data_IF_429811500200
#
_entry.id   IF_429811500200
#
_cell.length_a   1.000
_cell.length_b   1.000
_cell.length_c   1.000
_cell.angle_alpha   90.00
_cell.angle_beta   90.00
_cell.angle_gamma   90.00
#
_symmetry.space_group_name_H-M   'P 1'
#
loop_
_entity.id
_entity.type
_entity.pdbx_description
1 polymer ?
#
# COMPACT_ATOMS: atom_id res chain seq x y z
N UNK A 1 -20.42 7.07 16.18
CA UNK A 1 -19.76 6.79 17.06
C UNK A 1 -19.07 7.85 17.31
N UNK A 2 -19.12 8.44 18.61
CA UNK A 2 -17.56 9.66 19.20
C UNK A 2 -16.57 8.73 19.71
N UNK A 3 -15.82 8.55 19.11
CA UNK A 3 -14.53 7.85 19.89
C UNK A 3 -13.47 8.84 20.43
N UNK A 4 -13.49 8.50 21.44
CA UNK A 4 -12.15 9.85 22.07
C UNK A 4 -10.86 9.44 21.99
N UNK A 5 -9.89 10.33 20.72
CA UNK A 5 -8.78 10.03 20.22
C UNK A 5 -7.96 10.47 21.34
N UNK A 6 -8.04 10.76 22.45
CA UNK A 6 -6.78 11.64 23.31
C UNK A 6 -6.57 9.80 24.25
N UNK A 7 -7.09 8.99 23.97
CA UNK A 7 -7.01 8.11 24.81
C UNK A 7 -5.78 6.77 23.68
N UNK A 8 -5.79 7.13 22.53
CA UNK A 8 -5.14 6.36 21.50
C UNK A 8 -3.49 6.66 21.85
N UNK A 9 -2.17 6.16 20.98
CA UNK A 9 -1.50 6.22 21.07
C UNK A 9 -0.65 7.54 20.03
N UNK A 10 0.23 8.58 20.00
CA UNK A 10 0.67 9.38 19.19
C UNK A 10 0.45 9.05 17.56
N UNK A 11 1.36 7.58 17.10
CA UNK A 11 0.97 7.47 15.93
C UNK A 11 -0.18 6.75 15.17
N UNK A 12 -1.48 6.83 16.68
CA UNK A 12 -2.65 6.37 16.02
C UNK A 12 -3.33 7.40 15.72
N UNK A 13 -3.21 8.27 16.59
CA UNK A 13 -4.01 9.95 16.11
C UNK A 13 -3.22 10.43 15.48
N UNK A 14 -2.05 10.38 14.88
CA UNK A 14 -1.65 10.90 13.78
C UNK A 14 -2.28 9.94 12.74
N UNK A 15 -2.44 8.85 12.48
CA UNK A 15 -2.70 7.83 11.45
C UNK A 15 -4.58 8.42 11.51
N UNK A 16 -5.18 9.14 12.14
CA UNK A 16 -6.08 9.24 12.43
C UNK A 16 -6.53 10.55 11.84
N UNK A 17 -5.67 11.05 12.19
CA UNK A 17 -5.68 13.35 11.86
C UNK A 17 -5.41 13.04 9.93
N UNK A 18 -4.43 11.64 9.83
CA UNK A 18 -3.91 11.75 8.36
C UNK A 18 -5.18 11.38 7.68
N UNK A 19 -5.51 9.99 7.99
CA UNK A 19 -6.89 9.84 7.11
C UNK A 19 -8.27 10.89 7.55
N UNK A 20 -8.45 11.44 8.03
CA UNK A 20 -9.46 12.68 8.18
C UNK A 20 -9.25 13.95 6.92
N UNK A 21 -7.95 14.06 6.91
CA UNK A 21 -7.78 14.83 5.98
C UNK A 21 -7.39 14.53 4.49
N UNK A 22 -7.22 13.61 4.02
CA UNK A 22 -7.13 12.67 2.54
C UNK A 22 -8.67 12.33 2.58
N UNK A 23 -9.52 11.94 3.45
CA UNK A 23 -10.76 11.57 3.09
C UNK A 23 -11.16 12.97 2.67
N UNK A 24 -11.63 14.25 3.11
CA UNK A 24 -11.66 15.56 3.45
C UNK A 24 -11.30 16.19 1.85
N UNK A 25 -10.45 15.54 1.13
CA UNK A 25 -9.68 15.72 -0.30
C UNK A 25 -10.17 15.06 -1.08
N UNK A 26 -11.14 14.07 -1.02
CA UNK A 26 -11.55 13.43 -1.28
C UNK A 26 -10.84 11.64 -1.86
N UNK A 27 -9.66 11.68 -1.24
CA UNK A 27 -9.04 10.50 -1.50
C UNK A 27 -9.77 9.22 -0.83
N UNK A 28 -9.61 8.04 -1.24
CA UNK A 28 -10.59 7.41 -0.48
C UNK A 28 -8.91 5.96 0.10
N UNK A 29 -9.18 5.16 0.98
CA UNK A 29 -8.28 4.71 1.89
C UNK A 29 -8.46 3.00 0.73
N UNK A 30 -7.38 3.11 0.01
CA UNK A 30 -7.15 1.93 -0.31
C UNK A 30 -6.84 0.23 0.28
N UNK A 31 -7.12 -1.09 0.01
CA UNK A 31 -6.56 -1.66 1.14
C UNK A 31 -6.33 -2.88 0.24
N UNK A 32 -5.40 -3.08 0.13
CA UNK A 32 -4.34 -4.68 -0.46
C UNK A 32 -3.71 -5.56 0.46
N UNK A 33 -3.36 -6.24 0.13
CA UNK A 33 -2.68 -8.01 0.55
C UNK A 33 -1.27 -7.51 0.63
N UNK A 34 -0.53 -8.25 1.59
CA UNK A 34 0.82 -7.90 1.85
C UNK A 34 1.84 -8.15 0.65
N UNK A 35 1.09 -9.42 -0.35
CA UNK A 35 2.24 -9.88 -1.35
C UNK A 35 1.42 -9.31 -2.58
N UNK A 36 2.13 -9.53 -3.49
CA UNK A 36 2.04 -9.51 -4.72
C UNK A 36 2.71 -10.24 -6.06
N UNK A 37 2.59 -10.31 -6.92
CA UNK A 37 3.68 -11.17 -8.19
C UNK A 37 5.02 -10.04 -8.21
N UNK A 38 5.92 -11.02 -7.98
CA UNK A 38 7.02 -10.18 -8.49
C UNK A 38 7.47 -9.82 -9.85
N UNK A 39 6.86 -10.19 -10.61
CA UNK A 39 6.79 -9.77 -11.66
C UNK A 39 6.36 -8.37 -12.69
N UNK A 40 5.54 -7.67 -11.45
CA UNK A 40 5.27 -6.08 -11.06
C UNK A 40 6.59 -5.26 -11.21
N UNK A 41 6.97 -5.60 -10.18
CA UNK A 41 8.26 -5.21 -9.61
C UNK A 41 9.41 -5.86 -11.14
N UNK A 42 9.72 -6.72 -11.31
CA UNK A 42 10.76 -6.66 -11.98
C UNK A 42 10.78 -5.97 -13.51
N UNK A 43 9.37 -5.41 -13.61
CA UNK A 43 8.51 -4.76 -15.10
C UNK A 43 9.04 -3.24 -14.83
N UNK A 44 9.22 -2.73 -13.28
CA UNK A 44 9.04 -1.58 -13.10
C UNK A 44 10.12 -0.84 -12.04
N UNK A 45 11.35 -1.88 -12.50
CA UNK A 45 12.48 -1.87 -11.73
C UNK A 45 13.17 -0.22 -11.24
N UNK A 46 12.51 0.55 -12.08
CA UNK A 46 13.66 2.00 -12.10
C UNK A 46 12.50 3.21 -11.06
N UNK A 47 11.46 2.46 -10.77
CA UNK A 47 10.66 3.20 -9.71
C UNK A 47 10.97 2.43 -8.31
N UNK A 48 11.87 1.64 -8.26
CA UNK A 48 12.18 1.18 -6.48
C UNK A 48 13.40 2.08 -6.47
N UNK A 49 13.17 2.42 -5.00
CA UNK A 49 13.88 2.67 -4.32
C UNK A 49 15.38 1.99 -4.06
N UNK A 50 15.09 0.74 -4.18
CA UNK A 50 16.23 -0.22 -4.12
C UNK A 50 15.63 -1.39 -4.94
N UNK A 51 16.46 -2.31 -5.28
CA UNK A 51 16.29 -3.71 -6.10
C UNK A 51 15.95 -4.82 -4.75
N UNK A 52 16.15 -4.50 -3.56
CA UNK A 52 15.98 -5.60 -3.00
C UNK A 52 14.85 -5.88 -2.43
N UNK A 53 13.90 -6.61 -3.26
CA UNK A 53 12.81 -7.29 -2.87
C UNK A 53 12.70 -8.67 -2.29
N UNK A 54 12.10 -8.43 -1.11
CA UNK A 54 12.14 -9.85 -0.72
C UNK A 54 10.96 -10.91 -1.12
N UNK A 55 11.70 -11.92 -1.58
CA UNK A 55 10.78 -12.63 -3.06
C UNK A 55 10.78 -14.12 -1.61
N UNK A 56 9.47 -15.01 -2.18
CA UNK A 56 9.22 -16.06 -2.00
C UNK A 56 8.28 -16.81 -3.02
N UNK A 57 8.37 -18.39 -3.21
CA UNK A 57 7.88 -19.04 -3.87
C UNK A 57 6.32 -19.43 -3.55
N UNK A 58 4.92 -19.23 -3.70
CA UNK A 58 3.91 -19.47 -3.35
C UNK A 58 3.74 -21.04 -3.47
N UNK A 59 2.58 -21.68 -2.90
CA UNK A 59 2.39 -23.40 -2.85
C UNK A 59 1.72 -23.77 -4.21
N UNK A 60 1.39 -22.10 -5.28
CA UNK A 60 1.00 -22.47 -6.76
C UNK A 60 2.22 -22.92 -7.88
N UNK A 61 3.83 -22.52 -7.00
CA UNK A 61 4.96 -21.69 -7.72
C UNK A 61 5.01 -20.49 -8.09
N UNK A 62 3.73 -19.97 -8.03
CA UNK A 62 4.48 -18.45 -8.57
C UNK A 62 4.57 -17.58 -7.48
N UNK A 63 6.30 -16.93 -8.33
CA UNK A 63 7.01 -15.90 -7.27
C UNK A 63 6.25 -14.92 -6.64
N UNK A 64 5.87 -14.83 -5.67
CA UNK A 64 5.19 -13.51 -4.89
C UNK A 64 6.80 -12.30 -4.16
N UNK A 65 6.43 -11.20 -3.81
CA UNK A 65 7.04 -10.44 -3.60
C UNK A 65 6.06 -9.61 -2.05
N UNK A 66 7.19 -9.82 -1.05
CA UNK A 66 6.14 -8.46 -0.44
C UNK A 66 6.48 -7.44 -0.58
N UNK A 67 5.46 -6.44 -0.62
CA UNK A 67 5.24 -5.20 -1.07
C UNK A 67 6.29 -4.00 -0.62
N UNK A 68 7.32 -3.60 -1.68
CA UNK A 68 8.58 -2.70 -0.87
C UNK A 68 7.59 -1.63 -0.38
N UNK A 69 6.70 -0.92 -1.07
CA UNK A 69 5.77 -0.11 -0.80
C UNK A 69 4.40 -0.33 -1.88
N UNK A 70 3.80 0.81 -1.82
CA UNK A 70 2.13 0.71 -2.10
C UNK A 70 1.75 0.92 -3.81
N UNK A 71 2.82 2.66 -4.22
CA UNK A 71 3.12 2.84 -5.03
C UNK A 71 2.22 2.14 -6.53
N UNK A 72 3.06 1.27 -6.89
CA UNK A 72 2.85 0.47 -8.12
C UNK A 72 1.86 -0.39 -7.89
N UNK A 73 1.42 -1.03 -6.81
CA UNK A 73 0.02 -1.63 -6.00
C UNK A 73 -1.14 -1.35 -6.60
N UNK A 74 -1.26 0.45 -6.24
CA UNK A 74 -2.06 1.75 -6.30
C UNK A 74 -2.18 1.57 -7.86
N UNK A 75 -1.35 1.99 -8.85
CA UNK A 75 -1.04 2.28 -10.00
C UNK A 75 -1.60 1.61 -11.12
N UNK A 76 -1.14 -0.23 -10.48
CA UNK A 76 -1.91 -0.89 -11.19
C UNK A 76 -3.31 -1.32 -11.34
N UNK A 77 -4.17 -0.62 -9.73
CA UNK A 77 -5.63 -0.65 -9.88
C UNK A 77 -6.70 0.53 -10.31
N UNK A 78 -5.44 1.33 -9.74
CA UNK A 78 -6.40 2.93 -10.21
C UNK A 78 -6.67 3.13 -11.51
N UNK A 79 -7.85 3.02 -12.15
CA UNK A 79 -8.52 2.76 -12.81
C UNK A 79 -8.31 4.50 -13.15
N UNK A 80 -7.82 4.62 -14.60
CA UNK A 80 -7.86 6.28 -15.18
C UNK A 80 -9.47 6.84 -14.95
N UNK A 81 -9.48 8.02 -14.46
CA UNK A 81 -10.87 8.80 -14.50
C UNK A 81 -11.24 8.79 -15.68
N UNK A 82 -12.51 8.52 -16.18
CA UNK A 82 -12.39 8.85 -17.72
C UNK A 82 -12.38 9.92 -18.38
#
# INVERSE_FOLDING_TARGET
MKFDISCLQPKEQASFALRALYEAAGCRKYHMGRFEEYGLYQENRSFLSSEQVITFTDLDGRLLALKPDVTLSIAKTAQPAP
#
